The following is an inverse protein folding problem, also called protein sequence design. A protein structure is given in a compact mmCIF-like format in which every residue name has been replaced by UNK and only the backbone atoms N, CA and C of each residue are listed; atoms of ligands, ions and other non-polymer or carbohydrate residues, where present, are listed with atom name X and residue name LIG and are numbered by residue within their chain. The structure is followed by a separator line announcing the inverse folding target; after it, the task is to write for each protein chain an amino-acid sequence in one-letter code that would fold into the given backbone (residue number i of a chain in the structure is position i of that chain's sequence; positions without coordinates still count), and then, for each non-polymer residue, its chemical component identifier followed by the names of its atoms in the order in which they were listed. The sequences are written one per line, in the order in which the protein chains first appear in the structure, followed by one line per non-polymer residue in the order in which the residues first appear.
data_IF_568978561239
#
_entry.id   IF_568978561239
#
_cell.length_a   1.000
_cell.length_b   1.000
_cell.length_c   1.000
_cell.angle_alpha   90.00
_cell.angle_beta   90.00
_cell.angle_gamma   90.00
#
_symmetry.space_group_name_H-M   'P 1'
#
loop_
_entity.id
_entity.type
_entity.pdbx_description
1 polymer ?
#
# COMPACT_ATOMS: atom_id res chain seq x y z
N UNK A 1 -28.60 -57.43 -2.42
CA UNK A 1 -28.55 -56.21 -1.71
C UNK A 1 -27.03 -56.70 -0.46
N UNK A 2 -26.05 -57.37 -0.89
CA UNK A 2 -24.53 -57.93 0.07
C UNK A 2 -23.76 -57.03 -0.29
N UNK A 3 -23.20 -56.36 -1.74
CA UNK A 3 -21.84 -55.33 -1.95
C UNK A 3 -21.89 -54.04 -1.05
N UNK A 4 -22.49 -53.68 -1.19
CA UNK A 4 -22.25 -52.38 -0.54
C UNK A 4 -21.45 -52.05 0.76
N UNK A 5 -21.91 -52.89 1.90
CA UNK A 5 -21.51 -52.99 3.41
C UNK A 5 -19.74 -53.59 3.50
N UNK A 6 -19.56 -54.67 2.24
CA UNK A 6 -18.66 -54.86 2.41
C UNK A 6 -17.43 -54.38 2.24
N UNK A 7 -17.79 -53.49 1.07
CA UNK A 7 -16.85 -52.52 0.35
C UNK A 7 -16.81 -51.52 1.16
N UNK A 8 -17.53 -50.82 2.05
CA UNK A 8 -18.15 -49.67 3.71
C UNK A 8 -17.03 -50.24 4.82
N UNK A 9 -16.90 -51.49 5.10
CA UNK A 9 -15.89 -52.45 6.16
C UNK A 9 -14.26 -51.93 5.60
N UNK A 10 -14.15 -52.27 4.43
CA UNK A 10 -12.54 -52.51 3.84
C UNK A 10 -12.39 -50.95 3.62
N UNK A 11 -12.77 -49.95 3.34
CA UNK A 11 -12.57 -48.49 3.42
C UNK A 11 -12.33 -48.19 4.72
N UNK A 12 -13.35 -48.50 5.66
CA UNK A 12 -12.79 -48.14 6.89
C UNK A 12 -11.45 -49.18 7.73
N UNK A 13 -11.44 -49.97 7.18
CA UNK A 13 -10.25 -50.97 8.22
C UNK A 13 -8.98 -50.87 6.96
N UNK A 14 -8.87 -49.85 5.82
CA UNK A 14 -7.52 -49.05 5.16
C UNK A 14 -7.71 -47.95 6.02
N UNK A 15 -8.88 -47.09 6.26
CA UNK A 15 -8.58 -46.26 7.13
C UNK A 15 -7.78 -45.75 8.48
N UNK A 16 -8.70 -47.08 9.35
CA UNK A 16 -7.77 -47.58 10.41
C UNK A 16 -5.91 -47.98 10.33
N UNK A 17 -5.72 -48.80 9.40
CA UNK A 17 -4.70 -49.46 8.99
C UNK A 17 -3.92 -47.79 9.02
N UNK A 18 -4.18 -46.94 7.68
CA UNK A 18 -3.39 -45.78 7.75
C UNK A 18 -3.24 -44.61 8.80
N UNK A 19 -4.25 -44.40 9.89
CA UNK A 19 -4.09 -43.89 11.46
C UNK A 19 -3.15 -44.75 11.95
N UNK A 20 -3.00 -45.75 11.87
CA UNK A 20 -2.12 -46.30 13.05
C UNK A 20 -0.14 -46.21 12.47
N UNK A 21 -0.84 -46.17 11.38
CA UNK A 21 0.63 -45.96 10.42
C UNK A 21 1.25 -44.62 11.06
N UNK A 22 0.28 -43.89 10.54
CA UNK A 22 0.26 -42.05 11.10
C UNK A 22 1.11 -41.84 12.46
N UNK A 23 0.21 -42.44 13.00
CA UNK A 23 0.89 -42.45 14.78
C UNK A 23 2.08 -43.08 15.14
N UNK A 24 2.91 -44.51 14.25
CA UNK A 24 3.59 -44.94 14.37
C UNK A 24 4.92 -43.70 13.42
N UNK A 25 4.36 -43.29 12.52
CA UNK A 25 4.94 -42.17 12.33
C UNK A 25 5.74 -41.12 13.02
N UNK A 26 4.46 -40.54 13.66
CA UNK A 26 4.46 -39.50 14.37
C UNK A 26 5.10 -39.35 15.38
N UNK A 27 5.22 -40.63 16.39
CA UNK A 27 6.18 -41.42 17.66
C UNK A 27 7.45 -41.36 17.22
N UNK A 28 8.31 -41.87 15.76
CA UNK A 28 9.09 -42.05 15.69
C UNK A 28 9.42 -40.61 15.43
N UNK A 29 9.23 -39.38 15.23
CA UNK A 29 9.57 -38.07 14.73
C UNK A 29 9.77 -37.58 15.64
N UNK A 30 9.00 -38.38 16.94
CA UNK A 30 8.96 -37.33 18.00
C UNK A 30 10.42 -37.85 19.26
N UNK A 31 10.16 -39.40 19.13
CA UNK A 31 11.39 -39.64 19.24
C UNK A 31 12.85 -39.21 18.78
N UNK A 32 12.93 -38.86 17.37
CA UNK A 32 14.27 -38.52 17.25
C UNK A 32 14.45 -36.90 17.33
N UNK A 33 12.99 -36.22 17.47
CA UNK A 33 13.51 -34.68 18.23
C UNK A 33 13.97 -34.57 19.88
N UNK A 34 13.36 -36.02 20.37
CA UNK A 34 13.70 -36.05 21.61
C UNK A 34 15.67 -36.11 21.47
N UNK A 35 16.19 -37.53 20.79
CA UNK A 35 16.87 -37.63 20.58
C UNK A 35 18.18 -36.48 20.37
N UNK A 36 17.33 -35.29 19.23
CA UNK A 36 18.23 -34.11 18.97
C UNK A 36 18.10 -33.16 19.90
N UNK A 37 17.40 -33.17 20.89
CA UNK A 37 17.25 -32.30 22.13
C UNK A 37 18.66 -32.57 23.00
N UNK A 38 18.32 -34.17 23.07
CA UNK A 38 19.49 -34.72 23.78
C UNK A 38 20.67 -34.55 23.80
N UNK A 39 21.07 -35.01 22.46
CA UNK A 39 22.68 -34.40 21.45
C UNK A 39 23.08 -32.89 21.99
N UNK A 40 21.91 -32.25 21.85
CA UNK A 40 22.40 -30.90 21.88
C UNK A 40 22.79 -30.17 23.08
N UNK A 41 21.88 -31.00 24.49
CA UNK A 41 21.90 -30.81 25.69
C UNK A 41 23.45 -31.71 26.26
N UNK A 42 24.57 -32.52 25.65
CA UNK A 42 25.58 -33.13 25.70
C UNK A 42 26.51 -32.28 24.94
N UNK A 43 26.18 -31.77 23.91
CA UNK A 43 27.28 -31.14 23.29
C UNK A 43 27.43 -29.36 23.69
N UNK A 44 26.22 -28.49 24.95
CA UNK A 44 26.11 -27.96 25.59
C UNK A 44 27.18 -27.92 27.07
N UNK A 45 27.54 -29.15 26.86
CA UNK A 45 28.29 -29.85 27.93
C UNK A 45 29.92 -29.91 28.12
N UNK A 46 30.29 -29.74 27.16
CA UNK A 46 31.46 -29.78 26.06
C UNK A 46 32.57 -28.79 27.22
N UNK A 47 33.44 -28.52 27.21
CA UNK A 47 34.30 -26.89 27.34
C UNK A 47 35.11 -27.08 26.18
N UNK A 48 34.95 -25.63 25.14
CA UNK A 48 35.79 -25.74 24.08
C UNK A 48 36.83 -25.95 24.39
N UNK A 49 37.76 -26.28 23.47
CA UNK A 49 39.26 -26.13 22.99
C UNK A 49 39.21 -25.21 21.50
N UNK A 50 39.80 -24.72 21.17
CA UNK A 50 39.63 -23.92 19.69
C UNK A 50 40.24 -24.37 18.39
N UNK A 51 39.54 -23.85 17.42
CA UNK A 51 39.55 -22.92 16.27
C UNK A 51 38.79 -23.05 15.45
N UNK A 52 38.27 -21.74 14.91
CA UNK A 52 37.61 -21.38 13.81
C UNK A 52 36.74 -22.57 12.82
N UNK A 53 35.40 -22.18 12.43
CA UNK A 53 35.27 -22.06 11.44
C UNK A 53 33.68 -22.10 10.60
N UNK A 54 33.22 -20.38 9.91
CA UNK A 54 32.14 -20.42 9.37
C UNK A 54 30.32 -20.35 9.71
N UNK A 55 30.18 -19.38 10.37
CA UNK A 55 28.52 -19.35 9.40
C UNK A 55 27.18 -19.36 11.07
N UNK A 56 26.84 -18.33 11.24
CA UNK A 56 25.63 -17.71 12.20
C UNK A 56 24.75 -17.49 11.64
N UNK A 57 23.58 -17.73 11.67
CA UNK A 57 22.15 -17.68 11.37
C UNK A 57 21.49 -17.69 12.43
N UNK A 58 21.07 -16.06 12.68
CA UNK A 58 19.83 -15.49 13.85
C UNK A 58 18.75 -16.77 14.41
N UNK A 59 18.80 -16.96 16.02
CA UNK A 59 17.94 -17.34 16.92
C UNK A 59 17.34 -16.50 17.34
N UNK A 60 16.04 -15.79 17.33
CA UNK A 60 14.82 -15.10 18.46
C UNK A 60 15.02 -15.63 19.29
N UNK A 61 14.68 -15.38 20.36
CA UNK A 61 13.75 -15.40 21.80
C UNK A 61 12.79 -14.41 22.04
N UNK A 62 11.55 -15.30 21.73
CA UNK A 62 10.14 -15.11 22.28
C UNK A 62 9.30 -16.55 22.80
N UNK A 63 9.29 -16.16 24.26
CA UNK A 63 8.77 -16.92 25.50
C UNK A 63 9.66 -16.96 26.57
N UNK A 64 9.26 -16.28 27.35
CA UNK A 64 7.43 -16.07 28.41
C UNK A 64 7.54 -17.08 29.75
N UNK A 65 7.28 -16.50 30.63
CA UNK A 65 6.98 -17.30 31.97
C UNK A 65 7.57 -16.28 33.34
N UNK A 66 6.39 -15.56 33.85
CA UNK A 66 6.23 -15.42 35.00
C UNK A 66 6.73 -15.75 36.02
N UNK A 67 7.62 -15.37 37.40
CA UNK A 67 7.61 -16.14 38.58
C UNK A 67 7.73 -15.06 39.32
N UNK A 68 6.77 -14.65 40.41
CA UNK A 68 6.52 -13.94 41.53
C UNK A 68 7.42 -13.78 42.51
N UNK A 69 7.38 -12.83 42.51
CA UNK A 69 8.94 -12.23 44.05
C UNK A 69 8.14 -11.42 45.03
N UNK A 70 8.71 -11.62 46.23
CA UNK A 70 7.75 -11.43 47.24
C UNK A 70 8.40 -9.47 47.43
N UNK A 71 6.88 -9.15 48.69
CA UNK A 71 6.76 -7.92 48.82
C UNK A 71 7.93 -7.40 49.14
N UNK A 72 8.58 -6.34 49.25
CA UNK A 72 9.42 -4.58 49.96
C UNK A 72 8.93 -3.98 50.12
N UNK A 73 8.85 -3.39 51.41
CA UNK A 73 8.39 -1.79 51.70
C UNK A 73 8.96 -0.65 51.65
N UNK A 74 7.67 0.13 50.52
CA UNK A 74 8.65 1.87 50.65
C UNK A 74 8.56 2.76 51.63
N UNK A 75 10.31 3.31 50.98
CA UNK A 75 9.74 4.66 52.17
C UNK A 75 9.64 5.92 50.92
N UNK A 76 9.53 7.16 51.06
CA UNK A 76 8.67 8.11 49.89
C UNK A 76 10.01 8.84 49.73
N UNK A 77 9.86 9.79 48.59
CA UNK A 77 10.42 10.77 47.99
C UNK A 77 11.85 10.88 47.49
N UNK A 78 11.81 11.66 45.96
CA UNK A 78 12.79 12.69 45.37
C UNK A 78 14.03 12.19 45.43
N UNK A 79 15.03 12.37 44.22
CA UNK A 79 16.53 12.29 43.60
C UNK A 79 16.37 11.79 42.61
N UNK A 80 16.48 12.95 41.45
CA UNK A 80 17.07 12.58 40.02
C UNK A 80 19.05 12.06 40.39
N UNK A 81 19.30 10.32 40.32
CA UNK A 81 20.45 10.01 39.96
C UNK A 81 20.18 8.76 39.20
N UNK A 82 21.17 8.91 38.05
CA UNK A 82 21.37 7.38 36.91
C UNK A 82 21.98 6.73 37.72
N UNK A 83 22.06 5.15 37.21
CA UNK A 83 22.83 4.15 38.25
C UNK A 83 24.23 4.29 37.10
N UNK A 84 25.23 3.93 37.41
CA UNK A 84 26.52 3.78 36.47
C UNK A 84 26.21 2.44 35.45
N UNK A 85 26.54 2.86 34.28
CA UNK A 85 26.75 1.31 33.22
C UNK A 85 27.21 -0.12 33.60
N UNK A 86 26.28 -1.25 33.89
CA UNK A 86 26.71 -2.08 33.86
C UNK A 86 27.55 -3.06 32.81
N UNK A 87 28.79 -3.69 32.52
CA UNK A 87 29.04 -4.46 31.76
C UNK A 87 28.57 -4.64 29.93
N UNK A 88 29.42 -4.03 29.04
CA UNK A 88 29.29 -4.17 27.81
C UNK A 88 28.92 -5.50 27.02
N UNK A 89 27.73 -5.43 26.40
CA UNK A 89 27.26 -6.78 25.01
C UNK A 89 28.32 -6.16 24.06
N UNK A 90 28.39 -6.67 23.17
CA UNK A 90 29.86 -6.59 21.86
C UNK A 90 29.39 -5.56 21.23
N UNK A 91 30.21 -4.33 20.79
CA UNK A 91 30.42 -3.58 20.20
C UNK A 91 29.31 -2.87 18.87
N UNK A 92 28.13 -2.45 19.55
CA UNK A 92 27.12 -1.70 19.07
C UNK A 92 27.76 -0.39 18.73
N UNK A 93 28.78 -0.31 17.91
CA UNK A 93 29.37 1.58 18.26
C UNK A 93 27.87 1.69 17.32
N UNK A 94 27.14 2.90 17.98
CA UNK A 94 25.97 3.65 17.17
C UNK A 94 26.51 4.53 16.07
N UNK A 95 25.74 3.95 14.61
CA UNK A 95 25.44 4.77 13.26
C UNK A 95 24.75 6.21 13.50
N UNK A 96 23.86 6.54 14.91
CA UNK A 96 23.57 7.09 15.20
C UNK A 96 24.14 8.26 15.91
N UNK A 97 23.89 9.82 15.79
CA UNK A 97 24.10 11.10 16.52
C UNK A 97 23.98 10.58 18.10
N UNK A 98 24.77 10.69 18.87
CA UNK A 98 24.03 10.72 20.43
C UNK A 98 22.91 12.20 20.52
N UNK A 99 22.76 13.12 19.96
CA UNK A 99 22.14 14.02 19.50
C UNK A 99 20.71 13.86 19.25
N UNK A 100 19.63 13.19 19.69
CA UNK A 100 18.12 13.33 18.89
C UNK A 100 17.12 14.19 18.51
N UNK A 101 17.17 15.33 17.16
CA UNK A 101 16.47 16.57 16.82
C UNK A 101 15.37 15.73 16.81
N UNK A 102 14.17 16.12 17.55
CA UNK A 102 13.07 15.80 17.18
C UNK A 102 12.32 16.52 16.55
N UNK A 103 12.48 17.79 16.21
CA UNK A 103 11.76 18.89 14.80
C UNK A 103 12.94 19.72 15.22
N UNK A 104 12.74 20.32 13.68
CA UNK A 104 13.49 21.65 12.98
C UNK A 104 12.12 22.94 13.20
N UNK A 105 12.92 24.32 13.53
CA UNK A 105 11.97 25.71 13.68
C UNK A 105 12.40 26.82 12.79
N UNK A 106 12.21 27.06 11.95
CA UNK A 106 12.31 28.15 10.55
C UNK A 106 13.65 28.87 11.29
N UNK A 107 13.15 29.44 12.63
CA UNK A 107 14.03 30.31 13.12
C UNK A 107 15.16 30.47 14.06
N UNK A 108 15.83 28.79 13.85
CA UNK A 108 16.84 28.21 14.09
C UNK A 108 17.59 28.64 13.78
N UNK A 109 19.31 28.67 14.34
CA UNK A 109 20.37 28.74 13.59
C UNK A 109 21.16 27.21 12.78
N UNK A 110 21.21 27.88 11.49
CA UNK A 110 21.26 26.39 10.29
C UNK A 110 19.91 26.11 10.09
N UNK A 111 18.80 26.21 10.38
CA UNK A 111 17.61 25.74 9.94
C UNK A 111 17.64 26.61 8.83
N UNK A 112 17.84 25.96 7.53
CA UNK A 112 16.75 26.64 6.27
C UNK A 112 16.30 26.33 5.14
N UNK A 113 14.60 25.90 5.21
CA UNK A 113 14.27 25.12 4.59
C UNK A 113 14.42 25.51 2.81
N UNK A 114 14.09 24.33 2.10
CA UNK A 114 14.05 24.29 0.27
C UNK A 114 13.10 25.23 0.42
N UNK A 115 13.02 26.32 -0.35
CA UNK A 115 11.72 27.03 -0.72
C UNK A 115 11.02 26.49 -1.78
N UNK A 116 9.47 26.43 -1.60
CA UNK A 116 8.40 25.64 -2.14
C UNK A 116 6.85 26.46 -2.23
N UNK A 117 7.04 26.34 -3.19
CA UNK A 117 5.57 26.92 -4.01
C UNK A 117 4.49 26.16 -4.21
N UNK A 118 3.50 25.80 -3.55
CA UNK A 118 2.99 24.18 -4.53
C UNK A 118 2.01 24.91 -5.59
N UNK A 119 1.92 24.38 -6.77
CA UNK A 119 0.92 24.92 -7.48
C UNK A 119 1.99 25.65 -8.50
N UNK A 120 3.22 25.91 -8.76
CA UNK A 120 3.56 26.91 -9.42
C UNK A 120 4.24 26.41 -10.75
N UNK A 121 4.18 26.67 -11.80
CA UNK A 121 4.14 26.26 -13.30
C UNK A 121 5.77 25.61 -13.44
N UNK A 122 6.66 26.38 -13.12
CA UNK A 122 7.97 26.14 -12.82
C UNK A 122 8.84 25.30 -12.08
N UNK A 123 9.25 24.19 -12.65
CA UNK A 123 9.55 23.33 -11.44
C UNK A 123 10.22 24.16 -10.37
N UNK A 124 11.53 25.06 -10.60
CA UNK A 124 12.27 25.54 -10.21
C UNK A 124 11.62 26.32 -8.99
N UNK A 125 10.77 27.17 -9.24
CA UNK A 125 9.87 28.55 -8.35
C UNK A 125 9.02 27.31 -7.46
N UNK A 126 8.65 25.81 -8.38
CA UNK A 126 7.55 24.98 -7.44
C UNK A 126 8.41 24.40 -6.55
N UNK A 127 9.73 24.08 -6.48
CA UNK A 127 10.86 23.26 -5.47
C UNK A 127 10.36 22.31 -5.23
N UNK A 128 11.72 21.33 -4.94
CA UNK A 128 11.38 19.81 -4.52
C UNK A 128 10.83 19.74 -3.10
N UNK A 129 10.18 18.71 -3.34
CA UNK A 129 9.55 18.00 -1.73
C UNK A 129 10.79 16.91 -1.08
N UNK A 130 10.98 17.42 -0.11
CA UNK A 130 12.49 16.95 0.50
C UNK A 130 11.70 16.95 2.36
N UNK A 131 11.82 14.95 2.51
CA UNK A 131 11.71 14.67 3.65
C UNK A 131 12.52 14.21 4.69
N UNK A 132 13.76 13.65 4.06
CA UNK A 132 14.88 13.25 4.48
C UNK A 132 15.33 13.73 5.75
N UNK A 133 15.47 13.11 6.70
CA UNK A 133 16.12 13.22 8.11
C UNK A 133 17.70 13.33 8.25
N UNK A 134 18.24 13.00 6.95
CA UNK A 134 19.13 12.60 7.22
C UNK A 134 20.37 13.81 7.83
N UNK A 135 21.66 14.03 8.61
CA UNK A 135 22.00 14.95 9.01
C UNK A 135 22.53 16.05 8.06
N UNK A 136 22.75 15.67 7.02
CA UNK A 136 22.90 16.91 5.99
C UNK A 136 21.49 17.53 5.50
N UNK A 137 20.72 16.84 5.19
CA UNK A 137 19.03 17.15 4.81
C UNK A 137 18.18 17.98 5.78
N UNK A 138 18.19 17.46 7.22
CA UNK A 138 17.29 17.63 7.73
C UNK A 138 16.67 19.01 7.97
N UNK A 139 17.85 20.37 8.11
CA UNK A 139 17.54 21.71 8.00
C UNK A 139 17.30 22.22 7.12
N UNK A 140 17.14 21.31 5.72
CA UNK A 140 16.77 22.13 4.61
C UNK A 140 15.33 21.64 4.26
N UNK A 141 14.82 20.50 4.83
CA UNK A 141 13.75 19.70 5.40
C UNK A 141 12.43 21.10 4.69
N UNK A 142 11.27 20.58 3.62
CA UNK A 142 10.21 20.91 3.52
C UNK A 142 8.87 20.58 3.67
N UNK A 143 9.04 19.35 3.98
CA UNK A 143 7.59 18.80 4.01
C UNK A 143 8.07 17.24 5.36
N UNK A 144 6.80 17.29 5.98
CA UNK A 144 6.43 16.32 6.99
C UNK A 144 6.05 14.99 6.79
N UNK A 145 6.31 13.60 7.04
CA UNK A 145 6.56 12.04 6.92
C UNK A 145 8.06 11.40 6.53
N UNK A 146 8.24 10.31 5.44
CA UNK A 146 8.99 9.91 4.99
C UNK A 146 8.69 9.08 3.80
N UNK A 147 9.52 9.19 2.88
CA UNK A 147 9.83 8.70 1.57
C UNK A 147 9.51 6.67 1.67
N UNK A 148 8.60 6.37 0.45
CA UNK A 148 8.62 4.89 0.82
C UNK A 148 7.14 4.73 1.14
N UNK A 149 6.39 5.65 1.61
CA UNK A 149 5.03 5.77 1.93
C UNK A 149 4.79 4.65 3.31
N UNK A 150 4.12 3.19 3.14
CA UNK A 150 3.82 2.10 4.15
C UNK A 150 5.09 1.70 4.36
N UNK A 151 6.18 1.95 3.40
CA UNK A 151 7.88 0.69 3.33
C UNK A 151 8.47 1.68 4.31
N UNK A 152 8.26 2.66 4.76
CA UNK A 152 9.46 3.47 5.84
C UNK A 152 9.74 2.82 6.33
N UNK A 153 8.87 2.14 7.20
CA UNK A 153 9.26 1.32 8.52
C UNK A 153 10.00 0.08 7.83
N UNK A 154 10.14 -0.33 7.09
CA UNK A 154 11.26 -1.45 6.76
C UNK A 154 12.16 -0.99 6.24
N UNK A 155 12.89 0.53 5.90
CA UNK A 155 13.67 1.06 5.58
C UNK A 155 13.99 1.48 7.37
N UNK A 156 13.53 1.87 7.86
CA UNK A 156 13.91 2.35 9.16
C UNK A 156 14.83 1.19 9.59
N UNK A 157 13.77 -0.39 9.95
CA UNK A 157 14.24 -1.38 10.50
C UNK A 157 15.73 -1.63 9.67
N UNK A 158 15.93 -1.66 8.10
CA UNK A 158 17.53 -2.62 8.13
C UNK A 158 18.53 -0.96 7.85
N UNK A 159 17.92 -0.10 8.06
CA UNK A 159 19.06 0.71 8.74
C UNK A 159 19.62 0.62 10.41
N UNK A 160 18.37 0.00 11.06
CA UNK A 160 18.81 -0.17 12.69
C UNK A 160 19.62 -1.86 12.39
N UNK A 161 19.07 -2.05 11.61
CA UNK A 161 19.67 -3.56 12.08
C UNK A 161 21.04 -3.81 11.15
N UNK A 162 21.84 -2.53 10.75
CA UNK A 162 22.89 -1.99 9.39
C UNK A 162 22.88 -2.84 7.91
N UNK A 163 22.29 -3.82 7.85
CA UNK A 163 22.00 -3.99 6.30
C UNK A 163 22.06 -3.25 5.27
N UNK A 164 21.82 -1.79 5.58
CA UNK A 164 21.72 -0.29 4.92
C UNK A 164 22.60 0.54 5.71
N UNK A 165 23.40 1.77 4.81
CA UNK A 165 24.15 2.59 5.55
C UNK A 165 22.80 3.48 6.18
N UNK A 166 24.00 4.28 7.03
CA UNK A 166 23.22 5.40 7.66
C UNK A 166 23.23 6.58 6.69
N UNK A 167 24.05 6.72 5.83
CA UNK A 167 24.64 7.81 4.58
C UNK A 167 24.10 7.39 3.62
N UNK A 168 23.29 6.38 3.21
CA UNK A 168 22.97 5.78 2.02
C UNK A 168 22.18 6.66 1.49
N UNK A 169 22.77 6.79 0.12
CA UNK A 169 22.14 7.77 -1.13
C UNK A 169 21.73 6.77 -2.09
N UNK A 170 20.48 6.98 -2.28
CA UNK A 170 20.10 5.77 -3.61
C UNK A 170 21.12 6.99 -4.93
N UNK A 171 21.47 5.70 -5.88
CA UNK A 171 22.08 5.85 -6.83
C UNK A 171 21.08 6.02 -8.38
N UNK A 172 20.67 6.94 -8.85
CA UNK A 172 19.47 7.46 -9.91
C UNK A 172 19.98 7.32 -11.46
N UNK A 173 21.71 6.91 -11.60
CA UNK A 173 21.87 6.75 -12.83
C UNK A 173 21.03 5.41 -13.49
N UNK A 174 20.82 6.18 -14.86
CA UNK A 174 19.79 5.11 -15.66
C UNK A 174 18.99 4.68 -15.23
N UNK A 175 17.88 5.35 -14.41
CA UNK A 175 16.76 5.55 -13.73
C UNK A 175 15.48 6.53 -14.62
N UNK A 176 16.14 7.10 -15.36
CA UNK A 176 15.50 8.06 -16.51
C UNK A 176 13.54 7.42 -16.41
N UNK A 177 12.25 8.35 -16.76
CA UNK A 177 11.44 7.81 -16.78
C UNK A 177 11.18 7.42 -18.59
N UNK A 178 10.94 6.19 -18.87
CA UNK A 178 10.85 5.41 -19.80
C UNK A 178 9.81 6.17 -20.83
N UNK A 179 9.14 7.04 -20.54
CA UNK A 179 7.98 7.71 -20.82
C UNK A 179 8.03 9.46 -20.58
N UNK A 180 8.09 10.22 -21.00
CA UNK A 180 7.76 11.48 -20.93
C UNK A 180 6.33 11.67 -20.59
N UNK A 181 6.07 12.11 -19.52
CA UNK A 181 4.28 12.90 -19.11
C UNK A 181 4.35 14.09 -19.03
N UNK A 182 3.57 15.33 -19.72
CA UNK A 182 3.23 16.44 -18.98
C UNK A 182 4.47 17.40 -19.83
N UNK A 183 4.71 18.29 -18.96
CA UNK A 183 3.88 19.19 -17.92
C UNK A 183 2.50 19.05 -18.72
N UNK A 184 1.16 19.66 -17.58
CA UNK A 184 0.23 19.63 -18.21
C UNK A 184 -0.69 20.74 -17.06
N UNK A 185 -1.42 21.76 -17.86
CA UNK A 185 -1.37 23.19 -17.21
C UNK A 185 -2.19 22.82 -15.88
N UNK A 186 -2.83 21.90 -15.50
CA UNK A 186 -3.38 21.37 -14.42
C UNK A 186 -2.14 20.51 -13.09
N UNK A 187 -1.05 21.09 -13.43
CA UNK A 187 -0.19 20.95 -12.46
C UNK A 187 0.36 22.37 -12.00
N UNK A 188 0.06 23.54 -12.71
CA UNK A 188 0.41 25.15 -12.35
C UNK A 188 -1.02 25.18 -11.55
N UNK A 189 -1.98 24.49 -11.25
CA UNK A 189 -3.24 24.82 -9.88
C UNK A 189 -3.26 24.17 -8.98
N UNK A 190 -2.75 24.83 -7.84
CA UNK A 190 -2.35 24.38 -6.01
C UNK A 190 -3.94 23.66 -6.34
N UNK A 191 -5.12 23.63 -6.58
CA UNK A 191 -6.73 23.12 -6.08
C UNK A 191 -6.34 22.11 -6.77
N UNK A 192 -5.98 21.43 -8.41
CA UNK A 192 -6.53 20.70 -9.10
C UNK A 192 -5.71 19.01 -8.42
N UNK A 193 -4.12 18.88 -8.10
CA UNK A 193 -3.41 17.89 -8.09
C UNK A 193 -3.26 18.22 -6.15
N UNK A 194 -3.62 17.73 -5.14
CA UNK A 194 -3.28 17.38 -3.81
C UNK A 194 -3.14 16.80 -2.69
N UNK A 195 -2.53 15.39 -3.91
CA UNK A 195 -2.32 14.34 -3.06
C UNK A 195 -1.63 13.72 -4.47
N UNK A 196 -0.84 13.97 -4.66
CA UNK A 196 0.35 13.50 -5.72
C UNK A 196 1.29 14.60 -6.13
N UNK A 197 2.40 14.15 -6.03
CA UNK A 197 3.71 15.57 -6.60
C UNK A 197 4.28 15.43 -8.33
N UNK A 198 3.20 16.10 -9.43
CA UNK A 198 3.27 15.94 -10.69
C UNK A 198 4.75 15.66 -11.08
N UNK A 199 5.38 16.79 -10.75
CA UNK A 199 7.20 16.68 -10.96
C UNK A 199 8.05 15.24 -10.24
N UNK A 200 6.91 15.07 -9.78
CA UNK A 200 8.49 13.56 -8.97
C UNK A 200 8.99 12.64 -9.76
N UNK A 201 8.69 12.15 -10.56
CA UNK A 201 9.38 11.39 -11.79
C UNK A 201 10.43 12.44 -12.33
N UNK A 202 10.69 13.27 -11.97
CA UNK A 202 11.97 14.30 -12.73
C UNK A 202 12.83 14.98 -11.71
N UNK A 203 12.52 14.76 -10.21
CA UNK A 203 13.43 15.32 -9.17
C UNK A 203 14.74 14.92 -9.20
N UNK A 204 15.76 14.04 -9.34
CA UNK A 204 17.19 14.06 -9.74
C UNK A 204 17.41 14.40 -10.92
N UNK A 205 16.88 14.68 -11.74
CA UNK A 205 17.36 15.63 -12.99
C UNK A 205 17.01 16.51 -12.89
N UNK A 206 15.73 17.31 -12.73
CA UNK A 206 15.74 19.02 -12.62
C UNK A 206 16.74 19.74 -11.20
N UNK A 207 16.62 18.59 -10.27
CA UNK A 207 17.43 19.42 -9.19
C UNK A 207 18.32 19.08 -8.86
N UNK A 208 19.44 18.68 -9.81
CA UNK A 208 20.89 17.79 -10.20
C UNK A 208 21.77 18.71 -9.14
N UNK A 209 21.40 20.19 -9.69
CA UNK A 209 22.43 20.94 -9.06
C UNK A 209 22.15 21.25 -7.39
N UNK A 210 21.11 21.60 -7.01
CA UNK A 210 20.50 21.74 -5.51
C UNK A 210 21.35 20.77 -4.88
N UNK A 211 21.11 18.99 -5.51
CA UNK A 211 21.09 18.13 -4.64
C UNK A 211 22.54 17.91 -4.11
N UNK A 212 23.73 18.36 -5.42
CA UNK A 212 25.04 18.25 -5.34
C UNK A 212 25.91 20.05 -4.38
N UNK A 213 25.01 21.06 -4.86
CA UNK A 213 25.71 22.30 -4.04
C UNK A 213 25.20 22.19 -2.76
N UNK A 214 23.92 22.08 -2.49
CA UNK A 214 23.26 21.71 -1.36
C UNK A 214 23.77 20.56 -0.48
N UNK A 215 23.77 19.55 -0.55
CA UNK A 215 24.35 18.57 -0.55
C UNK A 215 23.16 17.67 0.79
N UNK A 216 22.28 17.82 -0.33
CA UNK A 216 20.75 17.67 -0.18
C UNK A 216 20.11 15.66 -0.56
N UNK A 217 19.62 15.48 0.24
CA UNK A 217 18.91 13.80 0.05
C UNK A 217 17.67 14.20 -1.01
N UNK A 218 17.32 14.43 -1.92
CA UNK A 218 16.38 14.26 -2.75
C UNK A 218 15.52 13.40 -3.93
N UNK A 219 14.87 12.54 -3.18
CA UNK A 219 14.53 11.21 -4.15
C UNK A 219 13.12 11.40 -5.28
N UNK A 220 12.87 10.81 -6.02
CA UNK A 220 11.63 10.78 -6.60
C UNK A 220 10.39 10.51 -5.71
N UNK A 221 9.37 10.65 -6.30
CA UNK A 221 8.08 9.82 -5.46
C UNK A 221 7.14 9.56 -7.18
N UNK A 222 7.34 8.98 -7.70
CA UNK A 222 7.38 8.49 -9.11
C UNK A 222 8.12 7.84 -9.82
N UNK A 223 8.00 6.59 -10.38
CA UNK A 223 8.74 6.27 -11.39
C UNK A 223 8.02 5.26 -12.39
N UNK A 224 8.30 5.72 -13.77
CA UNK A 224 7.87 5.21 -14.94
C UNK A 224 8.60 4.26 -15.76
N UNK A 225 7.98 3.07 -15.97
CA UNK A 225 8.74 1.62 -17.05
C UNK A 225 7.89 1.44 -17.70
N UNK A 226 8.85 0.61 -18.68
CA UNK A 226 8.00 -0.04 -19.49
C UNK A 226 7.57 -1.72 -19.36
N UNK A 227 7.08 -2.40 -19.55
CA UNK A 227 6.69 -3.95 -19.35
C UNK A 227 5.95 -4.87 -20.04
N UNK A 228 6.17 -6.05 -19.97
CA UNK A 228 5.11 -7.05 -20.72
C UNK A 228 4.24 -7.44 -19.39
N UNK A 229 2.82 -7.82 -19.32
CA UNK A 229 2.31 -8.04 -18.33
C UNK A 229 1.31 -9.38 -19.19
N UNK A 230 1.76 -10.45 -18.16
CA UNK A 230 0.62 -11.54 -18.63
C UNK A 230 -0.22 -12.17 -17.75
N UNK A 231 -1.52 -11.97 -17.86
CA UNK A 231 -2.67 -12.45 -17.18
C UNK A 231 -3.42 -13.96 -17.78
N UNK A 232 -3.72 -14.82 -16.65
CA UNK A 232 -4.37 -16.54 -17.23
C UNK A 232 -5.57 -16.10 -18.58
N UNK A 233 -6.48 -14.56 -17.75
CA UNK A 233 -8.05 -14.81 -18.17
C UNK A 233 -7.69 -13.76 -19.88
N UNK A 234 -6.44 -13.07 -19.96
CA UNK A 234 -6.54 -12.19 -20.97
C UNK A 234 -6.04 -13.67 -22.52
N UNK A 235 -5.24 -14.81 -21.49
CA UNK A 235 -4.82 -15.88 -22.89
C UNK A 235 -6.10 -16.55 -23.04
N UNK A 236 -7.61 -16.61 -22.58
CA UNK A 236 -8.64 -17.11 -22.35
C UNK A 236 -9.20 -15.91 -23.38
N UNK A 237 -9.19 -15.45 -23.34
CA UNK A 237 -9.91 -13.87 -23.74
C UNK A 237 -9.51 -13.71 -25.02
N UNK A 238 -8.24 -13.61 -25.52
CA UNK A 238 -7.88 -14.16 -26.69
C UNK A 238 -8.75 -15.61 -27.62
N UNK A 239 -8.32 -16.84 -26.71
CA UNK A 239 -8.65 -17.97 -27.27
C UNK A 239 -10.25 -18.29 -27.49
N UNK A 240 -11.09 -17.32 -27.00
CA UNK A 240 -12.33 -17.21 -26.82
C UNK A 240 -12.89 -15.95 -27.93
N UNK A 241 -12.11 -15.32 -28.68
CA UNK A 241 -11.83 -14.37 -29.70
C UNK A 241 -12.01 -12.66 -29.22
N UNK A 242 -12.80 -12.65 -28.22
CA UNK A 242 -13.21 -11.38 -27.35
C UNK A 242 -11.54 -10.23 -27.65
N UNK A 243 -10.48 -10.79 -27.39
CA UNK A 243 -9.53 -10.00 -27.58
C UNK A 243 -8.60 -10.59 -28.83
N UNK A 244 -8.00 -9.57 -30.01
CA UNK A 244 -7.57 -9.71 -31.05
C UNK A 244 -5.93 -9.32 -30.44
N UNK A 245 -5.16 -10.08 -30.85
CA UNK A 245 -3.35 -9.51 -30.55
C UNK A 245 -3.57 -8.76 -32.05
N UNK A 246 -2.81 -7.22 -31.69
CA UNK A 246 -2.08 -6.27 -32.85
C UNK A 246 -0.84 -6.32 -32.74
N UNK A 247 -0.03 -6.79 -32.06
CA UNK A 247 0.74 -6.59 -32.21
C UNK A 247 1.86 -5.76 -31.29
N UNK A 248 1.15 -4.61 -31.01
CA UNK A 248 1.34 -3.75 -30.58
C UNK A 248 1.21 -3.34 -28.87
N UNK A 249 -0.10 -3.50 -28.44
CA UNK A 249 -1.02 -3.60 -27.33
C UNK A 249 -0.91 -4.91 -26.83
N UNK A 250 -1.73 -6.01 -27.47
CA UNK A 250 -1.72 -7.35 -27.36
C UNK A 250 -0.86 -8.00 -28.35
N UNK A 251 0.20 -8.78 -27.84
CA UNK A 251 1.71 -8.74 -28.28
C UNK A 251 1.39 -10.04 -29.42
N UNK A 252 0.75 -10.94 -28.62
CA UNK A 252 0.83 -12.60 -28.94
C UNK A 252 -0.84 -13.39 -28.59
N UNK A 253 -0.31 -14.54 -29.52
CA UNK A 253 -1.97 -15.72 -28.68
C UNK A 253 -1.75 -15.36 -27.16
N UNK A 254 -0.96 -15.70 -26.36
CA UNK A 254 -0.80 -16.02 -25.19
C UNK A 254 -1.11 -14.53 -23.97
N UNK A 255 -2.02 -13.53 -24.91
CA UNK A 255 -2.46 -12.18 -24.56
C UNK A 255 -1.64 -12.01 -23.93
N UNK A 256 -0.50 -11.61 -23.93
CA UNK A 256 0.94 -10.39 -23.47
C UNK A 256 0.49 -8.93 -23.92
N UNK A 257 0.41 -8.38 -22.92
CA UNK A 257 -0.15 -7.08 -22.81
C UNK A 257 1.61 -6.14 -23.06
N UNK A 258 1.64 -5.50 -23.36
CA UNK A 258 2.58 -4.01 -23.60
C UNK A 258 2.13 -2.81 -22.39
N UNK A 259 2.28 -3.14 -21.64
CA UNK A 259 2.37 -1.60 -20.44
C UNK A 259 2.87 -0.59 -20.13
N UNK A 260 2.99 0.68 -19.89
CA UNK A 260 3.54 1.50 -19.43
C UNK A 260 3.11 1.63 -17.79
N UNK A 261 4.01 1.44 -17.09
CA UNK A 261 3.50 1.08 -15.41
C UNK A 261 4.24 2.25 -14.89
N UNK A 262 3.25 3.31 -14.11
CA UNK A 262 3.56 4.33 -12.80
C UNK A 262 3.30 4.07 -11.91
N UNK A 263 4.32 3.95 -11.10
CA UNK A 263 4.46 4.12 -9.49
C UNK A 263 4.31 5.00 -9.13
N UNK A 264 3.26 5.57 -8.29
CA UNK A 264 2.97 6.94 -7.37
C UNK A 264 2.77 6.71 -5.77
N UNK A 265 3.75 7.35 -5.38
CA UNK A 265 3.85 7.93 -3.75
C UNK A 265 2.89 8.84 -3.90
N UNK A 266 2.13 8.90 -2.16
CA UNK A 266 1.34 9.91 -2.30
C UNK A 266 2.26 11.23 -1.19
N UNK A 267 1.96 12.14 -1.98
CA UNK A 267 2.07 13.83 -1.44
C UNK A 267 1.07 14.44 -1.34
N UNK A 268 0.95 15.14 -0.33
CA UNK A 268 -0.52 15.74 0.17
C UNK A 268 -0.12 17.13 0.37
N UNK A 269 -0.57 17.75 -0.06
CA UNK A 269 -0.95 19.00 -0.03
C UNK A 269 -2.10 19.82 1.45
N UNK A 270 -1.37 19.71 2.41
CA UNK A 270 -2.45 20.05 3.43
C UNK A 270 -3.25 21.05 3.36
N UNK A 271 -3.21 21.93 2.94
CA UNK A 271 -4.53 22.91 2.70
C UNK A 271 -5.66 22.26 1.73
N UNK A 272 -5.14 21.67 0.47
CA UNK A 272 -5.80 21.70 -0.38
C UNK A 272 -6.55 19.94 -0.23
N UNK A 273 -6.15 19.61 0.66
CA UNK A 273 -6.39 18.46 1.57
C UNK A 273 -7.60 18.71 2.09
N UNK A 274 -7.50 19.74 3.04
CA UNK A 274 -9.32 20.03 4.04
C UNK A 274 -9.26 20.93 3.64
N UNK A 275 -9.43 21.39 2.30
CA UNK A 275 -10.50 22.10 1.62
C UNK A 275 -11.33 20.80 0.48
N UNK A 276 -10.88 19.86 0.43
CA UNK A 276 -11.38 18.66 -0.18
C UNK A 276 -12.52 17.99 0.87
N UNK A 277 -12.43 18.49 2.12
CA UNK A 277 -12.47 17.19 3.33
C UNK A 277 -13.73 18.70 3.39
N UNK A 278 -13.70 19.95 3.24
CA UNK A 278 -14.69 20.81 3.90
C UNK A 278 -14.62 21.15 5.36
N UNK A 279 -13.23 21.01 5.78
CA UNK A 279 -12.46 21.13 7.28
C UNK A 279 -11.29 22.21 6.71
N UNK A 280 -11.21 23.09 8.25
CA UNK A 280 -9.98 23.55 8.06
C UNK A 280 -8.64 22.91 8.36
N UNK A 281 -7.46 23.55 8.07
CA UNK A 281 -6.01 22.87 7.91
C UNK A 281 -5.64 22.07 9.33
N UNK A 282 -6.04 23.52 10.45
CA UNK A 282 -6.00 22.95 11.75
C UNK A 282 -6.37 21.99 12.24
N UNK A 283 -7.78 21.65 12.07
CA UNK A 283 -8.83 20.34 12.83
C UNK A 283 -7.78 19.21 11.78
N UNK A 284 -7.56 19.08 10.14
CA UNK A 284 -7.12 17.99 9.85
C UNK A 284 -6.10 17.70 10.55
N UNK A 285 -4.75 18.47 10.59
CA UNK A 285 -3.72 18.14 11.46
C UNK A 285 -3.77 17.74 12.32
N UNK A 286 -4.81 17.76 13.63
CA UNK A 286 -5.06 17.64 14.93
C UNK A 286 -5.39 16.13 14.88
N UNK A 287 -6.54 15.89 13.81
CA UNK A 287 -6.41 14.74 13.81
C UNK A 287 -5.71 13.76 13.02
N UNK A 288 -5.39 13.92 12.14
CA UNK A 288 -3.60 12.94 11.93
C UNK A 288 -2.89 12.86 13.05
N UNK A 289 -3.01 13.61 13.47
CA UNK A 289 -1.56 13.67 14.40
C UNK A 289 -2.34 13.12 15.72
N UNK A 290 -3.30 13.23 16.27
CA UNK A 290 -3.56 12.32 17.23
C UNK A 290 -4.54 10.88 17.30
N UNK A 291 -4.88 10.82 15.37
CA UNK A 291 -5.65 9.15 15.65
C UNK A 291 -4.48 8.64 14.98
N UNK A 292 -2.89 9.02 14.49
CA UNK A 292 -2.19 8.31 14.16
C UNK A 292 -0.52 7.80 15.49
N UNK A 293 -1.62 7.96 16.53
CA UNK A 293 -1.01 7.74 17.42
C UNK A 293 0.53 8.85 17.86
N UNK A 294 0.49 10.09 17.60
CA UNK A 294 1.52 11.22 17.77
C UNK A 294 2.59 10.74 16.48
N UNK A 295 2.46 10.04 15.90
CA UNK A 295 4.05 9.55 14.96
C UNK A 295 4.52 10.76 14.07
N UNK A 296 3.98 11.96 13.63
CA UNK A 296 4.39 13.11 13.35
C UNK A 296 4.04 14.48 13.98
N UNK A 297 4.85 14.71 15.39
CA UNK A 297 4.96 16.01 15.84
C UNK A 297 5.05 17.17 15.13
N UNK A 298 5.19 17.25 13.99
CA UNK A 298 5.69 18.30 12.75
C UNK A 298 4.20 18.88 12.29
N UNK A 299 3.32 17.85 12.82
CA UNK A 299 1.83 18.30 11.99
C UNK A 299 0.95 19.28 12.85
N UNK A 300 1.00 19.38 14.06
CA UNK A 300 1.24 20.29 15.13
C UNK A 300 2.33 21.46 15.38
N UNK A 301 2.91 21.41 15.53
CA UNK A 301 4.40 22.35 15.60
C UNK A 301 4.79 23.12 14.78
N UNK A 302 4.44 22.54 13.65
CA UNK A 302 5.12 23.04 12.35
C UNK A 302 4.17 23.44 11.17
N UNK A 303 3.29 24.46 11.64
CA UNK A 303 2.39 24.74 10.66
C UNK A 303 2.53 25.80 9.69
N UNK A 304 4.00 26.07 9.26
CA UNK A 304 3.93 26.58 8.20
C UNK A 304 4.73 25.24 7.30
N UNK A 305 4.97 23.89 7.74
CA UNK A 305 5.31 23.02 6.28
C UNK A 305 3.80 22.63 6.11
N UNK A 306 3.86 22.85 4.35
CA UNK A 306 2.49 22.32 3.51
C UNK A 306 2.41 21.34 3.61
N UNK A 307 3.51 20.35 3.06
CA UNK A 307 3.26 19.07 2.41
C UNK A 307 3.42 18.04 3.30
N UNK A 308 2.89 16.67 3.21
CA UNK A 308 3.18 15.89 4.27
C UNK A 308 3.00 14.40 3.24
N UNK A 309 4.17 13.83 3.65
CA UNK A 309 4.02 12.35 2.75
C UNK A 309 3.37 11.28 3.55
N UNK A 310 1.96 10.69 3.31
CA UNK A 310 1.60 10.07 4.74
C UNK A 310 2.39 8.16 4.66
N UNK A 311 2.60 7.91 5.21
CA UNK A 311 3.11 5.96 5.39
C UNK A 311 1.45 5.42 5.03
N UNK A 312 0.77 5.49 4.28
CA UNK A 312 0.10 4.50 2.85
C UNK A 312 0.15 3.97 2.21
N UNK A 313 -0.60 3.19 1.51
CA UNK A 313 -0.05 2.27 0.40
C UNK A 313 -0.31 3.73 -0.97
N UNK A 314 0.59 3.60 -1.63
CA UNK A 314 0.33 4.26 -3.08
C UNK A 314 -0.52 3.82 -3.77
N UNK A 315 -0.20 4.17 -5.28
CA UNK A 315 -0.73 3.87 -6.62
C UNK A 315 0.11 3.26 -7.65
N UNK A 316 -0.67 2.44 -8.40
CA UNK A 316 0.42 1.79 -9.54
C UNK A 316 -1.01 2.42 -10.62
N UNK A 317 -0.37 3.10 -11.91
CA UNK A 317 -1.11 2.88 -12.95
C UNK A 317 -0.29 2.40 -14.24
N UNK A 318 -1.79 1.63 -14.81
CA UNK A 318 -1.53 0.73 -15.80
C UNK A 318 -1.95 1.05 -17.52
N UNK A 319 -0.98 1.90 -17.99
CA UNK A 319 -1.32 2.47 -19.27
C UNK A 319 -1.17 1.48 -20.85
N UNK A 320 -2.42 1.26 -21.21
CA UNK A 320 -2.15 0.37 -22.32
C UNK A 320 -2.21 1.40 -23.63
N UNK A 321 -1.38 1.35 -24.80
CA UNK A 321 -1.51 1.92 -26.05
C UNK A 321 -0.45 3.32 -25.26
N UNK A 322 -0.78 4.46 -26.04
CA UNK A 322 0.27 5.87 -25.87
C UNK A 322 -0.33 6.51 -24.72
N UNK A 323 0.45 6.45 -24.05
CA UNK A 323 0.09 7.74 -22.59
C UNK A 323 0.00 9.00 -22.82
N UNK A 324 0.41 9.16 -24.38
CA UNK A 324 0.46 11.20 -24.88
C UNK A 324 -1.36 11.41 -25.21
N UNK A 325 -2.07 10.01 -25.37
CA UNK A 325 -3.11 9.88 -25.91
C UNK A 325 -4.15 10.07 -24.73
N UNK A 326 -3.27 9.91 -23.24
CA UNK A 326 -4.46 9.74 -21.63
C UNK A 326 -4.90 11.70 -21.92
N UNK A 327 -4.18 12.46 -22.50
CA UNK A 327 -4.30 13.71 -21.97
C UNK A 327 -5.35 14.49 -22.96
N UNK A 328 -5.47 13.81 -24.64
CA UNK A 328 -6.14 14.34 -25.69
C UNK A 328 -7.57 13.73 -25.88
N UNK A 329 -8.17 15.58 -25.50
CA UNK A 329 -9.58 15.68 -25.60
C UNK A 329 -10.11 14.82 -26.89
N UNK A 330 -9.60 14.48 -28.18
CA UNK A 330 -9.76 14.28 -29.21
C UNK A 330 -9.55 12.74 -29.23
N UNK A 331 -9.45 11.66 -28.31
CA UNK A 331 -9.23 10.70 -27.78
C UNK A 331 -9.79 9.96 -27.07
N UNK A 332 -10.30 9.20 -27.00
CA UNK A 332 -11.47 8.38 -26.21
C UNK A 332 -10.31 7.15 -25.07
N UNK A 333 -11.03 7.43 -23.89
CA UNK A 333 -10.32 6.90 -22.67
C UNK A 333 -11.29 5.93 -21.90
N UNK A 334 -10.54 4.76 -22.27
CA UNK A 334 -11.29 3.62 -21.12
C UNK A 334 -10.40 3.48 -19.76
N UNK A 335 -11.06 4.22 -18.52
CA UNK A 335 -10.64 4.33 -17.33
C UNK A 335 -11.65 3.42 -16.44
N UNK A 336 -10.56 2.78 -15.99
CA UNK A 336 -10.54 1.75 -14.82
C UNK A 336 -10.09 2.25 -13.13
N UNK A 337 -11.04 2.85 -12.18
CA UNK A 337 -10.26 2.64 -10.79
C UNK A 337 -10.61 1.57 -10.22
N UNK A 338 -9.35 0.92 -9.60
CA UNK A 338 -9.79 -0.89 -9.08
C UNK A 338 -9.27 0.23 -7.37
N UNK A 339 -9.62 -0.63 -6.26
CA UNK A 339 -8.88 -0.47 -5.22
C UNK A 339 -8.57 -1.98 -4.89
N UNK A 340 -7.40 -2.15 -4.34
CA UNK A 340 -6.45 -3.15 -3.85
C UNK A 340 -8.07 -4.06 -3.23
N UNK A 341 -7.83 -5.52 -3.29
CA UNK A 341 -8.39 -6.28 -2.90
C UNK A 341 -7.38 -8.00 -3.14
N UNK A 342 -6.32 -7.76 -1.81
CA UNK A 342 -5.75 -9.06 -2.17
C UNK A 342 -6.56 -10.25 -2.26
N UNK A 343 -7.90 -10.78 -1.24
CA UNK A 343 -8.27 -12.12 -1.38
C UNK A 343 -9.02 -12.65 -2.81
N UNK A 344 -9.37 -11.70 -3.37
CA UNK A 344 -9.86 -11.71 -4.94
C UNK A 344 -9.15 -11.28 -6.27
N UNK A 345 -7.85 -10.41 -5.90
CA UNK A 345 -7.06 -9.95 -7.16
C UNK A 345 -6.02 -11.51 -7.13
N UNK A 346 -5.89 -11.28 -5.93
CA UNK A 346 -4.84 -12.55 -5.81
C UNK A 346 -4.99 -14.15 -6.07
N UNK A 347 -6.17 -14.19 -4.94
CA UNK A 347 -6.02 -15.61 -4.87
C UNK A 347 -7.64 -16.21 -5.44
N UNK A 348 -8.19 -15.37 -6.39
CA UNK A 348 -9.36 -15.22 -6.53
C UNK A 348 -10.67 -16.05 -5.56
N UNK A 349 -10.36 -15.60 -4.67
CA UNK A 349 -11.79 -16.08 -3.59
C UNK A 349 -12.78 -15.56 -4.18
N UNK A 350 -14.09 -16.20 -3.88
CA UNK A 350 -15.68 -16.39 -4.39
C UNK A 350 -16.12 -15.36 -3.34
N UNK A 351 -15.63 -14.55 -2.54
CA UNK A 351 -16.18 -13.69 -1.34
C UNK A 351 -16.62 -12.51 -2.17
N UNK A 352 -15.60 -12.12 -2.81
CA UNK A 352 -15.59 -10.59 -3.47
C UNK A 352 -15.68 -11.08 -5.13
N UNK A 353 -16.51 -10.50 -5.98
CA UNK A 353 -16.25 -10.16 -7.47
C UNK A 353 -15.37 -9.17 -7.93
N UNK A 354 -14.23 -8.43 -6.69
CA UNK A 354 -13.02 -7.52 -7.30
C UNK A 354 -12.25 -7.85 -8.69
N UNK A 355 -12.08 -9.13 -8.52
CA UNK A 355 -11.58 -9.72 -9.96
C UNK A 355 -12.30 -9.85 -11.60
N UNK A 356 -13.32 -10.38 -11.11
CA UNK A 356 -13.75 -10.15 -12.96
C UNK A 356 -13.91 -8.48 -13.11
N UNK A 357 -14.19 -7.95 -12.31
CA UNK A 357 -14.22 -6.11 -12.45
C UNK A 357 -12.67 -5.51 -13.12
N UNK A 358 -11.71 -6.09 -11.97
CA UNK A 358 -10.31 -5.41 -12.55
C UNK A 358 -10.22 -5.96 -14.36
N UNK A 359 -10.74 -7.62 -14.42
CA UNK A 359 -10.19 -8.30 -15.70
C UNK A 359 -11.16 -7.75 -16.84
N UNK A 360 -12.37 -7.28 -16.63
CA UNK A 360 -13.02 -6.34 -17.75
C UNK A 360 -12.11 -5.27 -17.50
N UNK A 361 -12.37 -4.49 -17.09
CA UNK A 361 -11.50 -3.14 -16.93
C UNK A 361 -10.44 -3.27 -18.06
N UNK A 362 -9.88 -3.88 -17.81
CA UNK A 362 -8.25 -4.48 -18.59
C UNK A 362 -8.22 -4.54 -19.85
N UNK A 363 -9.71 -5.57 -20.45
CA UNK A 363 -10.03 -5.70 -21.56
C UNK A 363 -10.63 -4.54 -22.09
N UNK A 364 -10.96 -4.04 -21.65
CA UNK A 364 -11.98 -2.70 -22.42
C UNK A 364 -10.81 -1.91 -22.17
N UNK A 365 -9.80 -1.58 -21.60
CA UNK A 365 -8.81 -0.65 -21.84
C UNK A 365 -7.81 -0.90 -23.01
N UNK A 366 -7.35 -2.30 -22.89
CA UNK A 366 -6.86 -2.73 -23.82
C UNK A 366 -7.72 -2.70 -25.05
N UNK A 367 -9.24 -2.89 -25.43
CA UNK A 367 -9.82 -2.53 -26.85
C UNK A 367 -9.82 -1.26 -27.04
N UNK A 368 -10.03 -0.44 -26.39
CA UNK A 368 -9.97 0.98 -26.50
C UNK A 368 -8.81 1.47 -26.81
N UNK A 369 -7.46 1.76 -26.63
CA UNK A 369 -5.85 1.14 -27.17
C UNK A 369 -6.12 0.97 -28.29
N UNK A 370 -6.42 -0.15 -28.64
CA UNK A 370 -5.97 -0.94 -30.05
C UNK A 370 -7.17 0.11 -31.40
N UNK A 371 -8.47 0.01 -30.41
CA UNK A 371 -9.29 1.45 -31.53
C UNK A 371 -8.81 2.56 -31.70
N UNK A 372 -7.47 3.26 -31.19
CA UNK A 372 -6.37 3.98 -31.14
C UNK A 372 -6.97 5.02 -30.28
N UNK A 373 -7.78 5.30 -29.25
CA UNK A 373 -7.64 5.77 -27.88
C UNK A 373 -6.61 5.65 -26.95
N UNK A 374 -7.20 5.62 -25.51
CA UNK A 374 -5.93 5.16 -25.13
C UNK A 374 -6.78 3.80 -23.42
N UNK A 375 -6.23 3.34 -22.75
CA UNK A 375 -6.63 2.28 -21.87
C UNK A 375 -5.97 2.50 -20.46
N UNK A 376 -6.69 2.61 -19.23
CA UNK A 376 -5.98 3.46 -18.16
C UNK A 376 -6.61 2.54 -17.03
N UNK A 377 -5.66 1.72 -16.52
CA UNK A 377 -6.09 1.17 -15.16
C UNK A 377 -5.24 1.44 -13.79
N UNK A 378 -6.13 2.17 -12.79
CA UNK A 378 -5.50 2.83 -11.53
C UNK A 378 -5.39 2.00 -10.53
N UNK A 379 -4.82 0.70 -10.05
CA UNK A 379 -4.60 0.53 -8.88
C UNK A 379 -4.24 1.12 -7.48
N UNK A 380 -4.98 1.35 -6.43
CA UNK A 380 -4.86 2.13 -5.23
C UNK A 380 -4.61 0.95 -4.36
N UNK A 381 -3.47 0.66 -3.61
CA UNK A 381 -3.15 0.01 -2.72
C UNK A 381 -4.05 0.47 -1.18
N UNK A 382 -4.89 0.48 -1.09
CA UNK A 382 -5.84 0.73 -0.14
C UNK A 382 -7.20 -0.66 0.30
N UNK A 383 -6.66 -1.75 0.71
CA UNK A 383 -7.46 -3.08 0.63
C UNK A 383 -8.51 -2.45 1.86
N UNK A 384 -9.85 -3.23 1.29
CA UNK A 384 -11.24 -3.09 2.43
C UNK A 384 -11.55 -1.29 2.53
N UNK A 385 -11.22 -0.91 1.41
CA UNK A 385 -11.87 0.71 1.45
C UNK A 385 -11.25 1.71 2.29
N UNK A 386 -9.57 0.94 2.80
CA UNK A 386 -8.65 1.80 3.54
C UNK A 386 -9.26 1.20 5.22
N UNK A 387 -9.94 0.23 4.96
CA UNK A 387 -10.15 -0.23 6.54
C UNK A 387 -9.05 -1.13 6.80
N UNK A 388 -8.38 -1.97 6.15
CA UNK A 388 -6.94 -2.48 6.17
C UNK A 388 -8.33 -3.95 6.03
N UNK A 389 -7.87 -5.49 6.01
CA UNK A 389 -8.08 -7.05 5.76
C UNK A 389 -8.40 -7.58 7.00
N UNK A 390 -7.81 -7.34 8.30
CA UNK A 390 -8.86 -7.62 9.04
C UNK A 390 -9.93 -7.34 9.57
N UNK A 391 -10.46 -6.01 9.69
CA UNK A 391 -11.46 -4.88 9.47
C UNK A 391 -13.07 -5.66 8.59
N UNK A 392 -12.00 -5.70 7.46
CA UNK A 392 -12.86 -6.17 6.14
C UNK A 392 -13.49 -7.77 6.44
N UNK A 393 -12.36 -8.60 7.06
CA UNK A 393 -13.09 -10.00 7.55
C UNK A 393 -13.82 -10.05 8.66
N UNK A 394 -13.82 -9.28 9.75
CA UNK A 394 -14.39 -8.95 10.66
C UNK A 394 -15.83 -8.75 10.25
N UNK A 395 -16.48 -8.15 9.18
CA UNK A 395 -17.65 -7.31 8.75
C UNK A 395 -18.10 -8.82 8.00
N UNK A 396 -17.15 -9.31 7.23
CA UNK A 396 -17.19 -10.68 6.41
C UNK A 396 -18.19 -11.68 7.63
N UNK A 397 -17.20 -11.86 8.46
CA UNK A 397 -17.74 -13.12 9.54
C UNK A 397 -18.96 -12.52 10.31
N UNK A 398 -19.33 -11.65 10.26
CA UNK A 398 -20.51 -10.51 11.22
C UNK A 398 -21.97 -11.21 9.90
N UNK A 399 -21.85 -10.87 8.42
CA UNK A 399 -22.26 -11.20 7.84
C UNK A 399 -23.08 -12.17 7.37
N UNK A 400 -22.17 -13.78 7.91
CA UNK A 400 -22.35 -14.70 7.50
C UNK A 400 -23.18 -15.64 9.02
N UNK A 401 -23.59 -15.11 10.14
CA UNK A 401 -23.73 -15.39 11.63
C UNK A 401 -25.60 -14.77 10.97
N UNK A 402 -26.39 -15.74 11.34
CA UNK A 402 -27.55 -15.72 11.64
C UNK A 402 -28.50 -15.12 12.54
N UNK A 403 -27.62 -13.97 13.56
CA UNK A 403 -28.18 -12.96 14.28
C UNK A 403 -28.32 -12.05 14.31
N UNK A 404 -29.24 -11.37 14.84
CA UNK A 404 -29.76 -9.72 14.41
C UNK A 404 -28.73 -8.74 13.90
N UNK A 405 -28.62 -8.31 12.52
CA UNK A 405 -27.83 -7.08 12.13
C UNK A 405 -27.75 -5.74 12.64
N UNK A 406 -28.87 -5.80 14.17
CA UNK A 406 -28.78 -4.50 14.70
C UNK A 406 -27.40 -4.28 16.01
N UNK A 407 -27.03 -5.49 16.56
CA UNK A 407 -25.35 -5.86 17.00
C UNK A 407 -24.10 -5.24 16.34
N UNK A 408 -24.38 -5.40 15.29
CA UNK A 408 -23.00 -4.81 14.89
C UNK A 408 -23.49 -3.34 14.19
N UNK A 409 -24.82 -2.53 14.54
CA UNK A 409 -24.72 -1.12 14.04
C UNK A 409 -24.86 -0.70 15.50
N UNK A 410 -24.15 -1.38 16.52
CA UNK A 410 -23.55 -0.86 18.15
C UNK A 410 -22.26 -0.91 18.03
N UNK A 411 -21.68 -1.19 16.80
CA UNK A 411 -20.23 -0.65 16.62
C UNK A 411 -20.16 0.38 15.81
N UNK A 412 -20.32 1.81 15.92
CA UNK A 412 -20.25 2.49 14.60
C UNK A 412 -19.33 2.19 13.86
N UNK A 413 -18.91 2.35 12.70
CA UNK A 413 -17.81 1.98 12.38
C UNK A 413 -18.46 2.91 10.89
N UNK A 414 -17.82 4.20 10.34
CA UNK A 414 -18.28 5.08 9.45
C UNK A 414 -18.77 4.39 8.48
N UNK A 415 -19.67 5.12 7.76
CA UNK A 415 -20.13 4.66 6.53
C UNK A 415 -19.45 4.70 5.52
N UNK A 416 -20.10 3.98 4.53
CA UNK A 416 -19.35 4.02 2.92
C UNK A 416 -18.78 5.43 2.41
N UNK A 417 -20.10 6.00 2.62
CA UNK A 417 -20.07 7.56 2.47
C UNK A 417 -18.92 8.23 2.99
N UNK A 418 -18.94 8.03 4.53
CA UNK A 418 -17.75 9.08 5.07
C UNK A 418 -16.58 8.63 5.23
N UNK A 419 -15.97 7.82 4.15
CA UNK A 419 -15.26 7.21 3.89
C UNK A 419 -14.68 7.43 2.49
N UNK A 420 -15.28 7.28 1.65
CA UNK A 420 -15.48 8.00 0.10
C UNK A 420 -15.04 9.35 -0.03
N UNK A 421 -15.58 10.24 0.73
CA UNK A 421 -15.13 11.57 0.69
C UNK A 421 -13.45 11.24 1.38
N UNK A 422 -12.71 10.57 2.06
CA UNK A 422 -11.58 10.06 2.35
C UNK A 422 -11.09 9.82 1.74
N UNK A 423 -11.31 9.18 0.05
CA UNK A 423 -10.85 8.46 -0.37
C UNK A 423 -10.91 9.25 -1.76
N UNK A 424 -11.71 10.37 -2.00
CA UNK A 424 -11.63 11.54 -3.39
C UNK A 424 -10.64 12.93 -3.13
N UNK A 425 -9.52 11.84 -3.60
CA UNK A 425 -8.06 12.87 -3.65
C UNK A 425 -7.81 12.95 -5.05
N UNK A 426 -8.34 12.39 -5.97
CA UNK A 426 -8.43 12.40 -7.26
C UNK A 426 -9.21 12.46 -8.22
N UNK A 427 -10.50 13.40 -8.02
CA UNK A 427 -11.01 13.89 -9.14
C UNK A 427 -10.83 14.70 -10.15
N UNK A 428 -10.23 14.03 -10.96
CA UNK A 428 -10.03 14.70 -12.21
C UNK A 428 -11.55 15.24 -12.93
N UNK A 429 -11.32 16.37 -13.63
CA UNK A 429 -12.38 17.30 -14.24
C UNK A 429 -13.33 16.43 -15.27
N UNK A 430 -14.58 17.34 -14.96
CA UNK A 430 -15.69 16.74 -15.98
C UNK A 430 -15.41 16.07 -16.84
N UNK A 431 -14.67 14.99 -17.51
CA UNK A 431 -15.36 14.55 -18.54
C UNK A 431 -16.58 13.46 -18.98
N UNK A 432 -17.39 13.04 -19.75
CA UNK A 432 -18.30 12.12 -20.01
C UNK A 432 -18.24 11.00 -19.99
N UNK A 433 -18.59 10.01 -18.87
CA UNK A 433 -17.80 8.87 -18.66
C UNK A 433 -19.06 8.06 -19.15
N UNK A 434 -18.88 7.10 -19.19
CA UNK A 434 -19.59 5.87 -19.29
C UNK A 434 -18.99 4.70 -18.61
N UNK A 435 -19.58 4.75 -17.09
CA UNK A 435 -19.18 4.16 -15.84
C UNK A 435 -19.97 3.17 -15.94
N UNK A 436 -19.68 1.68 -15.87
CA UNK A 436 -20.51 0.53 -15.66
C UNK A 436 -20.42 -0.13 -14.04
N UNK A 437 -21.17 0.27 -13.77
CA UNK A 437 -21.45 -0.71 -12.35
C UNK A 437 -22.94 -0.88 -12.51
N UNK A 438 -23.13 -2.53 -11.75
CA UNK A 438 -24.75 -2.60 -11.62
C UNK A 438 -24.36 -3.11 -10.11
N UNK A 439 -25.86 -2.68 -9.30
CA UNK A 439 -26.24 -3.31 -8.22
C UNK A 439 -27.79 -3.07 -7.84
N UNK A 440 -28.00 -4.29 -7.20
CA UNK A 440 -29.58 -4.58 -7.15
C UNK A 440 -29.91 -3.56 -6.18
N UNK A 441 -30.72 -2.94 -6.30
CA UNK A 441 -31.92 -2.33 -4.78
C UNK A 441 -32.96 -2.87 -4.17
N UNK A 442 -32.50 -3.61 -2.90
CA UNK A 442 -33.58 -4.29 -2.20
C UNK A 442 -34.48 -2.85 -1.44
N UNK A 443 -35.48 -3.50 -1.32
CA UNK A 443 -36.83 -2.08 -0.81
C UNK A 443 -36.88 -2.02 0.54
N UNK A 444 -37.70 -0.78 0.42
CA UNK A 444 -37.93 -0.30 2.02
C UNK A 444 -37.77 -0.17 3.13
N UNK A 445 -37.53 1.44 3.41
CA UNK A 445 -37.70 2.22 4.81
C UNK A 445 -36.41 2.95 4.94
N UNK A 446 -36.73 4.28 4.33
CA UNK A 446 -36.19 5.24 4.88
C UNK A 446 -36.35 6.57 3.97
N UNK A 447 -37.20 7.29 3.88
CA UNK A 447 -37.28 9.04 3.29
C UNK A 447 -36.56 9.59 4.44
N UNK A 448 -35.33 10.51 3.81
CA UNK A 448 -35.02 11.86 4.59
C UNK A 448 -33.83 12.24 3.64
N UNK A 449 -34.19 13.21 2.79
CA UNK A 449 -32.89 13.95 2.32
C UNK A 449 -32.51 13.67 1.15
N UNK A 450 -32.89 14.20 -0.02
CA UNK A 450 -32.32 13.97 -1.40
C UNK A 450 -31.70 15.64 -1.71
N UNK A 451 -30.62 15.27 -1.90
CA UNK A 451 -29.82 16.76 -2.34
C UNK A 451 -28.91 16.28 -3.16
N UNK A 452 -29.36 16.35 -4.77
CA UNK A 452 -28.90 16.30 -6.05
C UNK A 452 -27.47 16.32 -5.80
N UNK A 453 -27.49 14.60 -6.51
CA UNK A 453 -25.95 14.34 -7.31
C UNK A 453 -27.22 13.58 -8.55
N UNK A 454 -27.31 13.96 -9.88
CA UNK A 454 -28.23 13.62 -10.73
C UNK A 454 -26.69 12.31 -11.49
N UNK A 455 -26.70 11.33 -11.37
CA UNK A 455 -26.66 10.56 -12.62
C UNK A 455 -27.07 9.15 -12.74
N UNK A 456 -28.14 9.21 -13.23
CA UNK A 456 -28.94 8.08 -13.61
C UNK A 456 -29.00 7.72 -15.09
N UNK A 457 -27.79 6.69 -15.76
CA UNK A 457 -28.55 6.07 -16.76
C UNK A 457 -29.13 5.20 -16.81
N UNK A 458 -30.28 4.49 -17.04
CA UNK A 458 -30.87 3.06 -17.15
C UNK A 458 -30.60 2.45 -18.59
N UNK A 459 -30.47 1.35 -18.34
CA UNK A 459 -30.54 0.86 -19.15
C UNK A 459 -31.85 -0.89 -19.39
N UNK A 460 -32.65 -0.09 -19.99
CA UNK A 460 -33.64 -1.18 -20.12
C UNK A 460 -34.19 -1.02 -21.86
N UNK A 461 -34.20 -2.10 -22.51
CA UNK A 461 -34.67 -2.45 -23.83
C UNK A 461 -33.28 -2.95 -24.65
N UNK A 462 -33.49 -4.19 -24.90
CA UNK A 462 -33.79 -5.46 -26.07
C UNK A 462 -34.00 -6.61 -25.83
N UNK A 463 -35.60 -6.79 -25.65
CA UNK A 463 -36.11 -7.61 -25.69
C UNK A 463 -36.28 -8.36 -27.29
N UNK A 464 -35.77 -9.52 -27.67
CA UNK A 464 -36.28 -10.40 -28.93
C UNK A 464 -36.70 -11.20 -28.71
N UNK A 465 -38.07 -11.43 -29.20
CA UNK A 465 -39.46 -12.58 -29.15
C UNK A 465 -38.79 -13.63 -29.24
N UNK A 466 -39.14 -14.61 -28.02
CA UNK A 466 -39.40 -16.31 -28.58
C UNK A 466 -41.11 -16.39 -28.11
N UNK A 467 -41.34 -16.60 -29.76
CA UNK A 467 -42.53 -17.09 -29.82
C UNK A 467 -42.86 -18.57 -29.13
N UNK A 468 -43.78 -19.26 -28.77
CA UNK A 468 -44.37 -20.04 -28.34
C UNK A 468 -44.18 -21.49 -29.53
N UNK A 469 -44.45 -22.46 -28.96
CA UNK A 469 -44.21 -23.55 -29.35
C UNK A 469 -43.83 -24.34 -30.62
N UNK A 470 -43.69 -25.82 -30.46
CA UNK A 470 -42.75 -26.83 -31.67
C UNK A 470 -41.61 -26.99 -31.42
#
# INVERSE_FOLDING_TARGET
MASGLEDVKEALKAISLGQTKLLSAVEAVSQRVAELEKSRDEERRRPSGSVADGVKRTTTPLAGGFTPSPASVMPPEAGTQTPPPSSASPDFKSSFSSRVVLTTYPKQIGIKPLPMEWGAADPLERGPVTVSRSPSTIGRRNAIGAHGGSYSIYYALALASRELKADHRPDFTNTEPAVNIGPFPQWADKKKIVAMDPWGHLVPWLYKDIIQKENVDLRPTIAITKAHMKLPELEESVRSGRLVPDGKVCLNEQGELNVTKIAVEPVWYLPGVAERFGIDEGTLRRSLFEHTGGMYPELITRSDIKVFLPPIGGLTVYCFGDPARMSDPSKRLALRIHDECNGSDVFCSDICTCRPYLIFGIEEAVKEAQNGGSGVVIYFRKEGRALGEVTKYRMLISSTRPTNISSLMSLDWPSDKDLQSCTTLGSAGRIEHRTTSRGPKTSRGSRICASRLSCRISFTGLALPRSTEC
#
